data_IF_218392713109
#
_entry.id   IF_218392713109
#
_cell.length_a   1.000
_cell.length_b   1.000
_cell.length_c   1.000
_cell.angle_alpha   90.00
_cell.angle_beta   90.00
_cell.angle_gamma   90.00
#
_symmetry.space_group_name_H-M   'P 1'
#
loop_
_entity.id
_entity.type
_entity.pdbx_description
1 polymer ?
#
# COMPACT_ATOMS: atom_id res chain seq x y z
N UNK A 1 7.29 -7.17 1.23
CA UNK A 1 6.66 -5.96 1.51
C UNK A 1 5.63 -5.92 1.99
N UNK A 2 5.61 -4.53 2.73
CA UNK A 2 4.31 -3.74 3.97
C UNK A 2 3.62 -2.78 3.37
N UNK A 3 2.29 -3.06 2.77
CA UNK A 3 2.11 -1.58 2.20
C UNK A 3 1.02 -0.73 3.51
N UNK A 4 0.46 0.23 2.92
CA UNK A 4 -0.25 1.31 3.83
C UNK A 4 -1.72 0.84 3.78
N UNK A 5 -2.79 0.04 3.19
CA UNK A 5 -3.54 -0.92 2.97
C UNK A 5 -3.49 -2.07 2.86
N UNK A 6 -4.56 -2.89 3.58
CA UNK A 6 -4.24 -3.99 3.30
C UNK A 6 -5.04 -4.89 1.40
N UNK A 7 -3.94 -4.55 0.61
CA UNK A 7 -4.25 -5.12 -1.05
C UNK A 7 -4.87 -6.30 -0.89
N UNK A 8 -4.69 -7.24 -0.48
CA UNK A 8 -5.86 -8.44 -0.74
C UNK A 8 -6.78 -7.80 -0.69
N UNK A 9 -7.38 -6.76 0.65
CA UNK A 9 -8.71 -6.27 0.19
C UNK A 9 -8.92 -5.56 -0.93
N UNK A 10 -8.23 -5.03 -0.97
CA UNK A 10 -8.66 -3.88 -2.04
C UNK A 10 -8.38 -4.16 -3.49
N UNK A 11 -7.89 -5.32 -4.22
CA UNK A 11 -8.07 -6.21 -4.87
C UNK A 11 -8.54 -7.37 -5.26
N UNK A 12 -8.69 -7.85 -4.06
CA UNK A 12 -9.55 -9.37 -3.85
C UNK A 12 -8.21 -10.24 -3.87
N UNK A 13 -8.26 -11.56 -4.04
CA UNK A 13 -7.57 -12.25 -4.46
C UNK A 13 -8.33 -13.95 -4.08
N UNK A 14 -7.50 -14.35 -5.64
CA UNK A 14 -8.49 -15.50 -6.21
C UNK A 14 -7.15 -17.38 -6.40
N UNK A 15 -7.29 -17.64 -5.81
CA UNK A 15 -6.35 -19.07 -5.73
C UNK A 15 -6.54 -20.37 -5.44
N UNK A 16 -6.13 -21.22 -6.33
CA UNK A 16 -6.38 -22.65 -5.64
C UNK A 16 -5.14 -23.67 -5.65
N UNK A 17 -4.87 -24.13 -4.48
CA UNK A 17 -3.91 -24.79 -4.34
C UNK A 17 -4.34 -26.09 -3.84
N UNK A 18 -3.49 -27.30 -3.42
CA UNK A 18 -3.25 -28.58 -3.17
C UNK A 18 -4.15 -28.49 -1.36
N UNK A 19 -5.38 -28.98 -1.39
CA UNK A 19 -5.88 -28.90 0.25
C UNK A 19 -6.97 -28.06 0.34
N UNK A 20 -6.47 -26.80 -0.09
CA UNK A 20 -7.38 -25.45 0.05
C UNK A 20 -7.89 -24.88 -1.47
N UNK A 21 -8.31 -23.73 -1.06
CA UNK A 21 -8.81 -22.31 -2.13
C UNK A 21 -8.99 -21.56 -1.79
N UNK A 22 -8.30 -19.97 -2.06
CA UNK A 22 -8.74 -18.78 -1.65
C UNK A 22 -9.73 -18.06 -1.98
N UNK A 23 -10.86 -17.20 -2.25
CA UNK A 23 -11.65 -16.28 -2.54
C UNK A 23 -12.31 -15.40 -1.64
N UNK A 24 -11.45 -14.40 -1.95
CA UNK A 24 -11.57 -12.51 -1.33
C UNK A 24 -12.37 -11.81 -2.67
N UNK A 25 -13.58 -10.96 -2.13
CA UNK A 25 -13.31 -9.96 -3.57
C UNK A 25 -12.79 -8.43 -3.24
N UNK A 26 -12.94 -8.09 -4.11
CA UNK A 26 -12.31 -6.85 -4.09
C UNK A 26 -13.73 -5.64 -2.93
N UNK A 27 -13.01 -4.58 -2.54
CA UNK A 27 -13.34 -4.00 -1.08
C UNK A 27 -13.42 -2.41 -2.00
N UNK A 28 -13.87 -1.29 -1.22
CA UNK A 28 -14.01 -0.21 -1.60
C UNK A 28 -12.02 0.21 -0.65
N UNK A 29 -11.33 0.95 -1.56
CA UNK A 29 -9.79 1.93 -0.39
C UNK A 29 -10.59 2.64 0.73
N UNK A 30 -11.71 3.31 -0.11
CA UNK A 30 -11.50 4.61 0.82
C UNK A 30 -12.49 3.81 2.32
N UNK A 31 -13.41 2.76 1.94
CA UNK A 31 -13.85 2.61 3.15
C UNK A 31 -12.83 1.82 3.93
N UNK A 32 -11.65 0.57 3.35
CA UNK A 32 -10.61 0.33 4.09
C UNK A 32 -9.80 1.27 4.59
N UNK A 33 -9.42 2.46 4.13
CA UNK A 33 -8.77 3.53 4.79
C UNK A 33 -9.40 4.27 5.96
N UNK A 34 -11.07 4.48 5.65
CA UNK A 34 -11.86 4.92 6.94
C UNK A 34 -11.85 3.98 8.16
N UNK A 35 -11.68 2.79 7.43
CA UNK A 35 -11.74 1.63 8.75
C UNK A 35 -10.20 1.55 9.63
N UNK A 36 -9.59 1.76 8.40
CA UNK A 36 -7.73 2.20 9.56
C UNK A 36 -7.82 3.84 10.38
N UNK A 37 -8.40 4.33 10.17
CA UNK A 37 -8.55 5.59 10.79
C UNK A 37 -9.19 5.40 11.93
N UNK A 38 -9.99 4.63 11.92
CA UNK A 38 -11.25 4.19 13.11
C UNK A 38 -10.41 3.06 13.97
N UNK A 39 -10.04 2.62 13.90
CA UNK A 39 -8.89 1.56 14.70
C UNK A 39 -7.47 2.67 15.49
N UNK A 40 -7.24 3.77 14.18
CA UNK A 40 -6.01 4.60 14.61
C UNK A 40 -6.38 5.30 15.67
N UNK A 41 -8.14 5.71 15.95
CA UNK A 41 -8.39 6.20 17.03
C UNK A 41 -9.01 5.42 17.66
N UNK A 42 -8.54 3.83 18.38
CA UNK A 42 -9.15 3.10 18.99
C UNK A 42 -10.35 2.71 19.01
N UNK A 43 -11.28 2.93 18.01
CA UNK A 43 -12.58 2.71 17.31
C UNK A 43 -12.36 0.80 16.71
N UNK A 44 -13.54 -0.12 16.85
CA UNK A 44 -13.47 -1.14 16.12
C UNK A 44 -13.61 -0.62 14.47
N UNK A 45 -12.95 -1.48 13.20
CA UNK A 45 -13.82 -1.18 12.25
C UNK A 45 -15.25 -1.70 11.99
N UNK A 46 -15.72 -0.98 11.14
CA UNK A 46 -17.42 -1.05 10.58
C UNK A 46 -17.12 -2.23 9.53
N UNK A 47 -18.29 -3.44 9.28
CA UNK A 47 -18.64 -3.87 8.43
C UNK A 47 -18.34 -3.28 6.85
N UNK A 48 -17.79 -4.25 6.08
CA UNK A 48 -17.72 -3.71 4.74
C UNK A 48 -18.02 -4.64 3.53
N UNK A 49 -19.07 -4.06 2.59
CA UNK A 49 -19.70 -4.72 1.71
C UNK A 49 -18.62 -5.37 0.57
N UNK A 50 -18.43 -5.98 -0.36
CA UNK A 50 -17.87 -6.31 -1.54
C UNK A 50 -18.21 -4.82 -2.51
N UNK A 51 -17.04 -4.04 -3.22
CA UNK A 51 -17.19 -3.19 -4.02
C UNK A 51 -16.01 -3.99 -5.45
N UNK A 52 -16.77 -3.13 -6.09
CA UNK A 52 -15.69 -3.17 -7.48
C UNK A 52 -16.04 -1.87 -8.36
N UNK A 53 -14.83 -1.28 -8.61
CA UNK A 53 -14.89 -0.23 -8.94
C UNK A 53 -15.03 -0.18 -10.58
N UNK A 54 -16.07 0.67 -10.56
CA UNK A 54 -16.79 1.07 -12.22
C UNK A 54 -17.71 0.01 -11.98
N UNK A 55 -18.30 -0.50 -11.15
CA UNK A 55 -19.31 -1.46 -11.26
C UNK A 55 -20.74 -0.41 -10.75
N UNK A 56 -21.77 -0.59 -11.78
CA UNK A 56 -22.82 0.50 -11.31
C UNK A 56 -23.90 -0.20 -10.86
N UNK A 57 -23.91 -1.40 -10.61
CA UNK A 57 -25.38 -2.53 -10.22
C UNK A 57 -25.27 -2.57 -8.10
N UNK A 58 -25.88 -3.36 -7.88
CA UNK A 58 -25.86 -3.71 -6.18
C UNK A 58 -25.20 -4.60 -5.93
N UNK A 59 -24.93 -4.88 -4.48
CA UNK A 59 -24.04 -6.47 -4.06
C UNK A 59 -24.68 -6.17 -2.43
N UNK A 60 -25.53 -6.50 -2.37
CA UNK A 60 -26.20 -7.29 -0.92
C UNK A 60 -25.53 -8.32 -0.74
N UNK A 61 -26.31 -7.71 0.88
CA UNK A 61 -25.47 -9.35 1.86
C UNK A 61 -26.95 -10.34 1.98
N UNK A 62 -26.76 -11.50 1.60
CA UNK A 62 -27.49 -12.58 2.05
C UNK A 62 -27.89 -13.15 3.16
N UNK A 63 -26.21 -13.50 3.46
CA UNK A 63 -25.48 -13.91 4.39
C UNK A 63 -24.44 -13.48 4.91
N UNK A 64 -23.57 -14.17 6.22
CA UNK A 64 -22.63 -13.85 6.50
C UNK A 64 -21.99 -14.53 5.56
N UNK A 65 -20.82 -13.73 4.79
CA UNK A 65 -20.11 -14.11 3.63
C UNK A 65 -20.71 -14.39 2.30
N UNK A 66 -22.07 -14.57 2.24
CA UNK A 66 -22.92 -14.65 1.14
C UNK A 66 -23.45 -13.79 0.44
N UNK A 67 -23.07 -13.13 -0.90
CA UNK A 67 -24.05 -11.82 -1.37
C UNK A 67 -24.73 -12.23 -3.03
N UNK A 68 -24.96 -11.13 -3.19
CA UNK A 68 -25.75 -11.33 -4.43
C UNK A 68 -25.43 -9.98 -5.60
N UNK A 69 -25.16 -10.27 -6.23
CA UNK A 69 -24.48 -8.98 -7.23
C UNK A 69 -25.53 -8.91 -8.15
N UNK A 70 -26.02 -7.79 -8.81
CA UNK A 70 -26.93 -7.98 -9.33
C UNK A 70 -26.97 -6.46 -10.54
N UNK A 71 -27.33 -6.76 -11.21
CA UNK A 71 -27.07 -5.78 -12.83
C UNK A 71 -27.84 -4.90 -12.77
N UNK A 72 -28.16 -4.06 -13.38
CA UNK A 72 -29.41 -2.86 -14.15
C UNK A 72 -30.21 -3.08 -15.00
N UNK A 73 -31.53 -3.24 -14.96
CA UNK A 73 -32.51 -3.36 -16.09
C UNK A 73 -33.37 -1.92 -15.48
N UNK A 74 -33.72 -1.51 -16.85
CA UNK A 74 -34.49 -0.88 -16.82
C UNK A 74 -35.99 -1.13 -17.66
N UNK A 75 -37.20 -0.55 -17.46
CA UNK A 75 -38.33 -0.93 -18.61
C UNK A 75 -37.95 0.61 -19.41
N UNK A 76 -38.33 0.68 -20.45
CA UNK A 76 -38.31 1.73 -21.67
C UNK A 76 -39.76 2.27 -21.65
N UNK A 77 -40.76 0.54 -22.67
CA UNK A 77 -41.56 1.05 -22.42
C UNK A 77 -42.39 -0.19 -22.72
N UNK A 78 -43.20 -0.69 -23.19
CA UNK A 78 -44.67 -1.71 -22.79
C UNK A 78 -43.85 -2.87 -23.91
N UNK A 79 -42.81 -2.58 -24.62
CA UNK A 79 -41.80 -3.84 -25.39
C UNK A 79 -40.90 -3.72 -25.32
N UNK A 80 -40.15 -3.05 -24.49
CA UNK A 80 -38.79 -2.66 -24.51
C UNK A 80 -38.08 -2.14 -23.32
N UNK A 81 -37.13 -3.07 -22.86
CA UNK A 81 -36.18 -3.12 -21.76
C UNK A 81 -34.95 -3.00 -22.55
N UNK A 82 -34.16 -1.89 -21.23
CA UNK A 82 -32.35 -1.83 -21.16
C UNK A 82 -31.71 -2.52 -20.44
N UNK A 83 -30.86 -2.88 -20.58
CA UNK A 83 -29.78 -4.07 -19.61
C UNK A 83 -28.57 -3.13 -19.89
N UNK A 84 -27.94 -2.24 -18.57
CA UNK A 84 -26.85 -0.77 -18.16
C UNK A 84 -26.17 -1.15 -17.75
N UNK A 85 -25.90 -2.79 -16.97
CA UNK A 85 -24.91 -3.72 -16.08
C UNK A 85 -25.09 -4.94 -16.14
N UNK A 86 -23.77 -5.70 -16.12
CA UNK A 86 -24.01 -7.10 -15.83
C UNK A 86 -23.60 -7.26 -14.33
N UNK A 87 -23.91 -8.30 -13.92
CA UNK A 87 -23.38 -8.95 -12.34
C UNK A 87 -21.82 -9.84 -12.86
N UNK A 88 -20.90 -8.84 -11.64
CA UNK A 88 -19.80 -9.05 -11.67
C UNK A 88 -19.40 -10.47 -12.50
N UNK A 89 -17.93 -10.51 -12.85
CA UNK A 89 -17.44 -11.75 -13.56
C UNK A 89 -18.31 -12.46 -15.15
N UNK A 90 -19.48 -11.49 -15.22
CA UNK A 90 -20.31 -11.81 -16.59
C UNK A 90 -19.89 -11.15 -17.68
N UNK A 91 -18.90 -11.58 -18.81
CA UNK A 91 -18.65 -10.95 -19.74
C UNK A 91 -19.80 -10.65 -20.52
N UNK A 92 -19.60 -9.75 -21.43
CA UNK A 92 -20.23 -9.16 -22.48
C UNK A 92 -20.91 -10.06 -23.62
N UNK A 93 -19.35 -10.33 -24.31
CA UNK A 93 -19.85 -11.68 -25.14
C UNK A 93 -20.45 -12.90 -25.00
N UNK A 94 -19.99 -13.63 -23.84
CA UNK A 94 -20.48 -14.48 -23.22
C UNK A 94 -21.73 -14.26 -22.48
N UNK A 95 -22.67 -13.04 -22.21
CA UNK A 95 -23.93 -13.51 -21.93
C UNK A 95 -24.95 -12.88 -23.02
N UNK A 96 -24.23 -12.41 -24.05
CA UNK A 96 -24.78 -12.56 -25.35
C UNK A 96 -24.94 -13.87 -25.58
N UNK A 97 -24.04 -14.74 -25.99
CA UNK A 97 -24.29 -16.02 -26.83
C UNK A 97 -25.00 -17.02 -25.74
N UNK A 98 -24.64 -17.22 -24.13
CA UNK A 98 -25.66 -17.76 -23.72
C UNK A 98 -26.98 -17.33 -22.92
N UNK A 99 -27.14 -16.26 -23.14
CA UNK A 99 -28.31 -15.63 -22.47
C UNK A 99 -29.19 -15.16 -23.37
N UNK A 100 -28.91 -14.20 -24.10
CA UNK A 100 -29.61 -13.21 -25.15
C UNK A 100 -30.35 -14.05 -26.68
N UNK A 101 -29.04 -14.86 -27.18
CA UNK A 101 -29.32 -15.86 -28.28
C UNK A 101 -30.18 -16.63 -28.12
N UNK A 102 -29.86 -17.27 -26.96
CA UNK A 102 -31.12 -18.58 -26.67
C UNK A 102 -32.56 -18.21 -26.03
N UNK A 103 -32.22 -16.72 -25.51
CA UNK A 103 -33.54 -16.13 -25.23
C UNK A 103 -34.53 -15.63 -26.86
N UNK A 104 -33.60 -15.10 -27.78
CA UNK A 104 -34.41 -14.64 -29.11
C UNK A 104 -34.67 -15.99 -29.72
N UNK A 105 -33.81 -17.17 -30.11
CA UNK A 105 -33.38 -18.43 -30.83
C UNK A 105 -34.83 -19.41 -30.24
N UNK A 106 -34.72 -19.59 -28.78
CA UNK A 106 -35.23 -21.03 -27.97
C UNK A 106 -34.60 -21.85 -28.31
N UNK A 107 -34.88 -22.65 -27.56
CA UNK A 107 -33.89 -24.20 -27.39
C UNK A 107 -35.02 -24.91 -27.43
N UNK A 108 -34.48 -26.44 -27.84
CA UNK A 108 -35.49 -27.28 -27.74
C UNK A 108 -36.02 -27.78 -25.93
N UNK A 109 -35.79 -26.85 -25.26
CA UNK A 109 -36.32 -26.55 -24.35
C UNK A 109 -37.14 -25.50 -23.76
N UNK A 110 -36.81 -24.70 -24.24
CA UNK A 110 -36.97 -23.28 -23.90
C UNK A 110 -37.48 -22.59 -25.11
N UNK A 111 -39.29 -21.83 -25.34
CA UNK A 111 -39.10 -21.35 -26.38
C UNK A 111 -38.77 -19.75 -26.29
N UNK A 112 -38.61 -18.90 -27.31
CA UNK A 112 -38.28 -17.74 -27.41
C UNK A 112 -38.55 -16.68 -26.42
N UNK A 113 -38.23 -15.99 -25.88
CA UNK A 113 -38.75 -15.24 -25.43
C UNK A 113 -38.55 -13.28 -25.61
N UNK A 114 -37.57 -12.76 -26.10
CA UNK A 114 -37.39 -11.74 -26.82
C UNK A 114 -37.56 -12.29 -28.29
N UNK A 115 -37.75 -11.08 -29.23
CA UNK A 115 -38.66 -10.51 -30.19
C UNK A 115 -37.01 -10.18 -31.16
N UNK A 116 -36.33 -9.48 -30.37
CA UNK A 116 -34.70 -8.77 -31.47
C UNK A 116 -33.86 -8.14 -30.09
N UNK A 117 -32.69 -7.60 -30.40
CA UNK A 117 -31.90 -7.10 -29.21
C UNK A 117 -30.91 -6.09 -29.97
N UNK A 118 -30.36 -4.59 -29.32
CA UNK A 118 -29.45 -4.51 -30.01
C UNK A 118 -28.38 -4.08 -29.00
N UNK A 119 -27.14 -3.54 -29.59
CA UNK A 119 -26.02 -3.40 -28.46
C UNK A 119 -25.64 -2.45 -29.22
N UNK A 120 -25.63 -1.63 -28.08
CA UNK A 120 -24.71 -0.05 -27.89
C UNK A 120 -23.58 -0.27 -26.68
N UNK A 121 -22.27 -1.15 -26.94
CA UNK A 121 -21.51 -1.33 -26.13
C UNK A 121 -20.29 -0.53 -26.52
N UNK A 122 -19.32 -0.31 -25.08
CA UNK A 122 -18.18 0.77 -25.30
C UNK A 122 -17.24 -0.29 -24.56
N UNK A 123 -15.97 -0.20 -25.35
CA UNK A 123 -14.88 -0.62 -23.94
C UNK A 123 -14.77 -0.75 -22.83
N UNK A 124 -15.66 -0.13 -21.99
CA UNK A 124 -15.92 -0.29 -20.51
C UNK A 124 -17.23 -0.11 -20.31
N UNK A 125 -18.27 -0.55 -21.14
CA UNK A 125 -19.62 0.20 -20.90
C UNK A 125 -20.35 -1.16 -21.64
N UNK A 126 -21.56 -1.92 -20.62
CA UNK A 126 -22.48 -2.66 -21.57
C UNK A 126 -23.91 -1.55 -21.56
N UNK A 127 -24.09 -2.51 -22.62
CA UNK A 127 -25.36 -1.67 -22.92
C UNK A 127 -26.46 -2.92 -24.03
N UNK A 128 -27.68 -2.94 -23.68
CA UNK A 128 -28.22 -3.90 -24.34
C UNK A 128 -29.72 -3.31 -24.22
N UNK A 129 -30.43 -3.56 -25.75
CA UNK A 129 -32.01 -2.31 -25.68
C UNK A 129 -32.80 -3.51 -26.63
N UNK A 130 -33.53 -4.82 -25.81
CA UNK A 130 -34.37 -5.91 -25.73
C UNK A 130 -35.68 -5.15 -26.10
N UNK A 131 -36.27 -6.05 -27.45
CA UNK A 131 -37.78 -5.90 -27.59
C UNK A 131 -37.84 -7.20 -27.34
N UNK A 132 -39.55 -6.95 -26.82
CA UNK A 132 -40.45 -8.04 -26.47
C UNK A 132 -41.29 -7.74 -26.81
N UNK A 133 -42.93 -9.16 -26.75
CA UNK A 133 -43.90 -8.91 -26.53
C UNK A 133 -44.72 -7.91 -25.82
N UNK A 134 -45.72 -7.07 -25.45
CA UNK A 134 -46.10 -6.44 -24.30
C UNK A 134 -46.43 -7.49 -23.33
N UNK A 135 -46.94 -8.83 -23.98
CA UNK A 135 -47.69 -10.16 -23.09
C UNK A 135 -46.38 -10.84 -22.04
N UNK A 136 -44.93 -10.97 -22.99
CA UNK A 136 -44.16 -11.21 -22.49
C UNK A 136 -43.28 -10.67 -21.29
N UNK A 137 -43.03 -9.50 -21.75
CA UNK A 137 -42.80 -8.21 -20.68
C UNK A 137 -43.69 -7.76 -19.57
N UNK A 138 -44.74 -8.22 -19.67
CA UNK A 138 -45.85 -7.96 -18.10
C UNK A 138 -45.52 -9.61 -17.23
N UNK A 139 -45.23 -10.91 -18.24
CA UNK A 139 -44.64 -11.97 -17.09
C UNK A 139 -43.46 -11.94 -17.05
N UNK A 140 -42.32 -11.53 -17.69
CA UNK A 140 -41.19 -11.15 -17.41
C UNK A 140 -41.13 -10.29 -15.83
N UNK A 141 -41.63 -9.05 -16.11
CA UNK A 141 -41.36 -8.04 -14.83
C UNK A 141 -42.37 -8.98 -13.65
N UNK A 142 -43.83 -9.46 -13.87
CA UNK A 142 -44.18 -10.06 -12.53
C UNK A 142 -42.85 -11.57 -12.01
N UNK A 143 -42.36 -11.77 -13.27
CA UNK A 143 -41.60 -13.24 -12.50
C UNK A 143 -40.16 -12.50 -11.69
N UNK A 144 -40.03 -11.55 -12.20
CA UNK A 144 -38.60 -9.86 -11.65
C UNK A 144 -37.56 -10.16 -13.08
N UNK A 145 -37.67 -9.33 -13.82
CA UNK A 145 -36.21 -9.26 -14.49
C UNK A 145 -35.34 -9.63 -14.56
N UNK A 146 -34.55 -9.15 -12.99
CA UNK A 146 -33.46 -9.66 -12.77
C UNK A 146 -32.94 -10.96 -12.76
N UNK A 147 -34.09 -11.58 -12.20
CA UNK A 147 -34.40 -13.06 -12.31
C UNK A 147 -34.10 -13.80 -13.69
N UNK A 148 -35.31 -13.36 -14.57
CA UNK A 148 -35.95 -13.80 -15.86
C UNK A 148 -34.28 -13.68 -16.68
N UNK A 149 -33.70 -12.26 -16.88
CA UNK A 149 -32.72 -11.89 -17.35
C UNK A 149 -31.34 -12.32 -17.22
N UNK A 150 -31.34 -13.12 -16.04
CA UNK A 150 -29.70 -13.66 -15.03
C UNK A 150 -28.68 -12.78 -15.06
N UNK A 151 -29.85 -11.49 -14.27
CA UNK A 151 -28.71 -10.39 -13.87
C UNK A 151 -28.70 -10.24 -12.48
N UNK A 152 -28.66 -11.44 -12.05
CA UNK A 152 -28.22 -11.92 -10.46
C UNK A 152 -27.06 -13.25 -10.54
N UNK A 153 -26.27 -13.14 -9.90
CA UNK A 153 -25.01 -13.87 -9.09
C UNK A 153 -24.67 -14.13 -7.71
N UNK A 154 -24.75 -15.11 -7.37
CA UNK A 154 -23.90 -15.35 -6.03
C UNK A 154 -22.47 -14.92 -6.28
N UNK A 155 -21.96 -14.31 -5.07
CA UNK A 155 -20.76 -14.29 -4.36
C UNK A 155 -20.61 -14.90 -3.30
N UNK A 156 -20.10 -16.04 -3.02
CA UNK A 156 -19.76 -16.51 -2.00
C UNK A 156 -18.59 -16.74 -0.99
N UNK A 157 -17.99 -16.10 -0.15
CA UNK A 157 -16.35 -16.14 0.41
C UNK A 157 -16.35 -17.22 1.57
N UNK A 158 -16.86 -18.22 1.88
CA UNK A 158 -16.87 -19.16 2.57
C UNK A 158 -15.30 -19.80 2.62
N UNK A 159 -13.99 -19.32 1.68
CA UNK A 159 -13.04 -20.15 2.34
C UNK A 159 -11.63 -18.62 1.81
N UNK A 160 -11.58 -17.63 2.85
CA UNK A 160 -10.80 -16.51 2.70
C UNK A 160 -9.15 -17.11 3.48
N UNK A 161 -8.55 -18.33 2.67
CA UNK A 161 -7.24 -18.32 3.13
C UNK A 161 -6.08 -17.55 3.29
N UNK A 162 -5.00 -17.30 3.93
CA UNK A 162 -4.21 -16.88 3.86
C UNK A 162 -2.73 -16.87 4.36
N UNK A 163 -1.61 -16.77 3.71
CA UNK A 163 -0.31 -17.13 4.90
C UNK A 163 -0.56 -15.79 5.60
N UNK A 164 -0.23 -15.83 6.55
CA UNK A 164 0.35 -15.25 7.78
C UNK A 164 1.48 -14.88 7.16
N UNK A 165 1.79 -13.69 8.39
CA UNK A 165 3.15 -13.29 8.66
C UNK A 165 4.23 -13.98 8.64
N UNK A 166 4.38 -14.81 9.14
CA UNK A 166 5.20 -16.03 9.77
C UNK A 166 5.08 -17.30 8.64
N UNK A 167 4.53 -17.30 7.67
CA UNK A 167 4.15 -18.22 6.61
C UNK A 167 3.89 -18.91 6.86
N UNK A 168 2.65 -19.05 7.88
CA UNK A 168 1.75 -20.27 8.33
C UNK A 168 0.47 -20.23 7.40
N UNK A 169 -0.74 -21.15 7.20
CA UNK A 169 -1.80 -20.51 6.47
C UNK A 169 -3.07 -20.90 7.36
N UNK A 170 -3.84 -19.64 7.22
CA UNK A 170 -4.65 -19.37 8.10
C UNK A 170 -6.20 -18.94 7.53
N UNK A 171 -7.03 -19.52 8.12
CA UNK A 171 -8.85 -19.33 7.79
C UNK A 171 -8.95 -17.90 8.27
N UNK A 172 -9.73 -17.34 7.22
CA UNK A 172 -9.89 -16.35 7.90
C UNK A 172 -11.95 -16.29 7.99
N UNK A 173 -12.49 -16.18 9.25
CA UNK A 173 -14.08 -16.20 8.95
C UNK A 173 -14.57 -15.00 9.23
N UNK A 174 -13.80 -14.00 8.87
CA UNK A 174 -14.28 -12.55 8.41
C UNK A 174 -12.91 -11.61 7.79
N UNK A 175 -13.28 -10.58 6.65
CA UNK A 175 -12.55 -9.73 6.55
C UNK A 175 -12.39 -8.56 7.25
N UNK A 176 -13.33 -8.39 8.42
CA UNK A 176 -12.37 -7.75 9.76
C UNK A 176 -11.17 -8.34 10.40
N UNK A 177 -11.31 -9.58 10.57
CA UNK A 177 -9.96 -10.08 10.93
C UNK A 177 -8.77 -9.78 10.05
N UNK A 178 -9.13 -10.38 8.94
CA UNK A 178 -8.39 -9.67 7.84
C UNK A 178 -7.38 -8.49 7.93
N UNK A 179 -8.49 -7.68 8.51
CA UNK A 179 -7.90 -6.33 8.56
C UNK A 179 -7.40 -6.04 9.69
N UNK A 180 -7.84 -6.60 11.29
CA UNK A 180 -7.22 -6.95 12.19
C UNK A 180 -5.47 -7.30 12.21
N UNK A 181 -5.00 -8.13 11.68
CA UNK A 181 -4.17 -8.78 11.61
C UNK A 181 -3.26 -8.01 11.01
N UNK A 182 -3.55 -7.56 9.66
CA UNK A 182 -3.04 -6.60 8.60
C UNK A 182 -2.47 -5.45 9.69
N UNK A 183 -3.58 -4.46 10.55
CA UNK A 183 -3.47 -3.52 11.33
C UNK A 183 -2.32 -3.52 11.66
N UNK A 184 -2.07 -4.50 12.91
CA UNK A 184 -1.11 -4.79 14.66
C UNK A 184 -0.03 -5.11 13.51
N UNK A 185 0.07 -5.70 12.94
CA UNK A 185 1.79 -6.01 11.94
C UNK A 185 1.83 -4.54 11.26
N UNK A 186 1.14 -3.96 10.86
CA UNK A 186 1.21 -2.60 10.03
C UNK A 186 1.67 -1.74 11.23
N UNK A 187 1.02 -1.46 11.76
CA UNK A 187 1.62 -0.52 12.94
C UNK A 187 2.69 -0.75 13.83
N UNK A 188 3.29 -1.99 14.19
CA UNK A 188 4.53 -2.60 14.30
C UNK A 188 5.81 -2.12 13.32
N UNK A 189 5.44 -2.08 12.28
CA UNK A 189 6.02 -1.95 11.49
C UNK A 189 6.46 -0.09 11.21
N UNK A 190 5.09 0.34 11.83
CA UNK A 190 5.47 1.95 11.71
C UNK A 190 6.47 2.63 12.83
N UNK A 191 6.51 1.49 13.78
CA UNK A 191 7.20 1.68 15.24
C UNK A 191 8.50 1.51 14.28
N UNK A 192 9.18 0.19 13.69
CA UNK A 192 10.28 -0.05 13.35
C UNK A 192 10.40 1.45 12.33
N UNK A 193 9.96 1.52 11.76
CA UNK A 193 10.03 3.07 11.10
C UNK A 193 10.18 3.92 11.67
N UNK A 194 9.40 4.56 12.52
CA UNK A 194 10.12 5.69 13.25
C UNK A 194 11.48 5.28 13.80
N UNK A 195 11.86 4.17 14.86
CA UNK A 195 12.78 4.21 15.17
C UNK A 195 13.96 3.97 14.11
N UNK A 196 13.72 3.72 12.92
CA UNK A 196 14.81 3.77 12.07
C UNK A 196 15.09 5.30 11.26
N UNK A 197 14.51 6.01 11.36
CA UNK A 197 14.02 7.26 10.95
C UNK A 197 14.65 7.73 11.99
N UNK A 198 14.76 7.83 13.14
CA UNK A 198 15.32 8.34 14.11
C UNK A 198 16.80 8.06 14.86
N UNK A 199 16.74 6.72 14.57
CA UNK A 199 18.55 7.05 14.34
C UNK A 199 19.48 6.86 12.81
N UNK A 200 18.88 7.33 12.02
CA UNK A 200 19.55 7.87 10.86
C UNK A 200 19.53 8.99 10.78
N UNK A 201 18.42 9.79 10.93
CA UNK A 201 18.31 11.49 11.29
C UNK A 201 19.40 12.15 12.33
N UNK A 202 19.20 11.24 13.16
CA UNK A 202 20.02 11.39 14.63
C UNK A 202 21.71 11.21 13.98
N UNK A 203 21.83 10.45 13.61
CA UNK A 203 23.52 10.20 13.12
C UNK A 203 23.70 11.17 12.03
N UNK A 204 22.85 11.56 11.00
CA UNK A 204 23.35 12.82 9.90
C UNK A 204 23.20 13.81 10.80
N UNK A 205 22.54 14.42 12.15
CA UNK A 205 22.46 15.67 12.59
C UNK A 205 23.64 15.52 13.42
N UNK A 206 24.12 14.13 13.95
CA UNK A 206 25.66 14.12 15.19
C UNK A 206 26.84 14.32 13.96
N UNK A 207 26.50 14.24 12.47
CA UNK A 207 27.76 14.06 11.43
C UNK A 207 27.65 15.64 11.11
N UNK A 208 26.79 16.39 10.88
CA UNK A 208 26.48 17.94 10.45
C UNK A 208 26.67 18.59 11.74
N UNK A 209 26.50 18.37 12.95
CA UNK A 209 27.39 19.41 13.94
C UNK A 209 28.17 19.08 14.68
N UNK A 210 28.82 17.82 14.19
CA UNK A 210 30.33 17.50 14.36
C UNK A 210 31.26 18.62 12.90
N UNK A 211 31.06 18.30 11.91
CA UNK A 211 31.91 18.94 10.55
C UNK A 211 31.44 20.76 11.16
N UNK A 212 30.01 21.32 11.29
CA UNK A 212 29.50 22.46 11.92
C UNK A 212 30.54 23.03 12.66
N UNK A 213 30.99 22.24 14.34
CA UNK A 213 31.97 22.47 14.94
C UNK A 213 33.35 22.44 14.75
N UNK A 214 33.41 21.92 13.67
CA UNK A 214 35.26 21.64 13.16
C UNK A 214 35.39 22.96 12.49
N UNK A 215 34.13 23.55 11.03
CA UNK A 215 34.64 24.70 10.61
C UNK A 215 34.52 25.42 11.29
N UNK A 216 33.56 25.78 12.18
CA UNK A 216 33.77 27.05 13.48
C UNK A 216 34.57 27.24 14.23
N UNK A 217 35.57 26.48 14.84
CA UNK A 217 36.27 26.16 15.44
C UNK A 217 37.65 26.32 14.83
N UNK A 218 37.85 26.00 13.16
CA UNK A 218 39.07 25.83 12.92
C UNK A 218 38.84 27.43 12.13
N UNK A 219 37.75 27.88 11.84
CA UNK A 219 37.97 29.64 11.58
C UNK A 219 38.25 30.76 12.36
N UNK A 220 37.69 30.10 14.21
CA UNK A 220 37.98 30.66 15.33
C UNK A 220 39.08 30.83 16.06
N UNK A 221 40.05 29.76 14.95
CA UNK A 221 41.91 29.57 15.47
C UNK A 221 41.57 28.45 16.76
N UNK A 222 40.92 28.05 17.47
CA UNK A 222 40.96 27.05 18.24
C UNK A 222 41.27 25.67 18.21
N UNK A 223 41.15 25.34 16.63
CA UNK A 223 41.70 24.34 16.16
C UNK A 223 42.74 24.70 15.61
N UNK A 224 43.65 24.09 14.85
CA UNK A 224 44.77 24.37 14.31
C UNK A 224 45.33 23.13 13.79
N UNK A 225 44.94 22.26 11.94
CA UNK A 225 45.72 21.24 11.91
C UNK A 225 46.95 21.10 11.24
N UNK A 226 47.10 22.44 10.67
CA UNK A 226 48.18 22.92 9.60
C UNK A 226 49.68 21.82 10.37
N UNK A 227 50.36 21.08 9.64
CA UNK A 227 51.14 20.57 9.75
C UNK A 227 51.38 19.41 10.75
N UNK A 228 50.28 19.18 11.05
CA UNK A 228 50.70 18.22 12.16
C UNK A 228 50.50 16.97 11.44
N UNK A 229 51.26 15.90 12.44
CA UNK A 229 50.92 14.57 12.04
C UNK A 229 49.48 13.75 11.73
N UNK A 230 49.16 12.94 11.31
CA UNK A 230 47.84 12.28 11.09
C UNK A 230 47.64 11.93 12.37
N UNK A 231 48.44 10.81 12.95
CA UNK A 231 48.26 10.29 14.19
C UNK A 231 47.95 11.39 15.37
N UNK A 232 48.37 12.16 15.52
CA UNK A 232 48.31 13.72 16.20
C UNK A 232 46.83 14.14 15.94
N UNK A 233 46.51 14.60 14.71
CA UNK A 233 45.01 14.98 14.16
C UNK A 233 44.31 14.13 14.93
N UNK A 234 43.49 12.84 14.92
CA UNK A 234 43.09 11.76 15.53
C UNK A 234 42.78 11.86 17.27
N UNK A 235 44.18 11.72 17.55
CA UNK A 235 44.17 12.15 18.97
C UNK A 235 43.66 13.35 19.53
N UNK A 236 43.96 14.54 19.16
CA UNK A 236 43.05 15.92 19.16
C UNK A 236 41.80 15.71 19.36
N UNK A 237 41.31 15.41 18.19
CA UNK A 237 39.78 15.32 17.69
C UNK A 237 39.16 14.26 18.88
N UNK A 238 39.63 13.08 19.23
CA UNK A 238 38.99 12.25 20.50
C UNK A 238 39.51 13.14 21.81
N UNK A 239 40.45 13.54 21.95
CA UNK A 239 40.25 14.51 23.24
C UNK A 239 39.41 15.56 23.44
N UNK A 240 39.10 16.34 21.99
CA UNK A 240 38.31 17.35 22.12
C UNK A 240 36.71 16.97 21.83
N UNK A 241 36.56 15.04 21.98
CA UNK A 241 35.10 14.45 22.11
C UNK A 241 34.06 15.22 20.89
N UNK A 242 35.49 14.99 19.21
CA UNK A 242 34.45 14.39 17.94
C UNK A 242 34.48 13.21 18.23
N UNK A 243 32.72 12.96 17.16
CA UNK A 243 32.27 11.44 17.30
C UNK A 243 33.26 11.00 16.06
N UNK A 244 33.43 9.65 16.32
CA UNK A 244 33.53 8.63 14.68
C UNK A 244 32.63 9.18 14.12
N UNK A 245 32.65 8.83 12.57
CA UNK A 245 31.71 9.02 11.62
C UNK A 245 30.50 8.39 11.98
N UNK A 246 29.25 9.61 12.48
CA UNK A 246 27.92 8.92 13.25
C UNK A 246 27.42 7.96 12.59
N UNK A 247 27.08 8.54 11.14
CA UNK A 247 26.53 7.59 9.96
C UNK A 247 26.63 6.43 9.76
N UNK A 248 28.34 6.27 9.85
CA UNK A 248 29.10 4.79 9.33
C UNK A 248 28.45 4.14 10.25
N UNK A 249 28.65 4.41 11.65
CA UNK A 249 28.75 3.96 12.90
C UNK A 249 27.26 3.12 12.90
N UNK A 250 26.12 3.92 12.80
CA UNK A 250 24.72 3.34 12.40
C UNK A 250 24.45 2.55 11.83
N UNK A 251 25.43 2.91 10.47
CA UNK A 251 24.73 1.75 9.33
C UNK A 251 25.93 0.28 9.88
N UNK A 252 26.81 0.47 10.17
CA UNK A 252 28.03 -0.30 10.78
C UNK A 252 26.59 -1.58 11.81
N UNK A 253 26.10 -0.56 13.20
CA UNK A 253 25.63 -1.38 13.78
C UNK A 253 24.68 -2.21 12.92
N UNK A 254 23.15 -1.63 12.35
CA UNK A 254 22.55 -2.34 11.36
C UNK A 254 22.39 -3.50 10.29
N UNK A 255 23.70 -3.23 10.21
CA UNK A 255 24.41 -4.33 9.55
C UNK A 255 24.51 -5.62 10.30
N UNK A 256 24.86 -5.65 11.55
CA UNK A 256 25.07 -6.53 12.31
C UNK A 256 23.96 -7.09 13.39
N UNK A 257 22.79 -6.31 13.36
CA UNK A 257 21.84 -6.66 14.33
C UNK A 257 20.97 -7.47 13.15
N UNK A 258 21.23 -6.90 11.63
CA UNK A 258 20.26 -7.91 10.58
C UNK A 258 21.10 -9.07 10.20
N UNK A 259 22.17 -9.41 10.32
CA UNK A 259 23.05 -10.70 10.23
C UNK A 259 22.65 -11.37 11.45
N UNK A 260 22.60 -11.26 13.12
CA UNK A 260 22.09 -11.63 14.08
C UNK A 260 20.48 -12.36 13.99
N UNK A 261 19.69 -11.49 13.17
CA UNK A 261 18.33 -11.91 13.26
C UNK A 261 17.90 -12.88 11.77
N UNK A 262 19.17 -13.17 11.20
CA UNK A 262 18.79 -14.04 9.98
C UNK A 262 19.49 -15.29 10.04
N UNK A 263 19.95 -15.35 11.29
CA UNK A 263 20.46 -16.95 11.90
C UNK A 263 21.52 -17.45 11.03
N UNK A 264 21.87 -16.56 9.95
CA UNK A 264 23.26 -17.58 8.88
C UNK A 264 24.31 -17.77 10.35
N UNK A 265 24.77 -18.43 10.33
CA UNK A 265 25.96 -19.45 11.39
C UNK A 265 26.81 -18.77 10.81
N UNK A 266 27.91 -18.25 11.46
CA UNK A 266 28.84 -17.84 12.00
C UNK A 266 30.21 -18.08 11.23
N UNK A 267 30.21 -17.94 9.68
CA UNK A 267 31.60 -17.86 8.65
C UNK A 267 31.79 -16.36 9.40
N UNK A 268 33.15 -15.97 10.04
CA UNK A 268 33.53 -15.46 10.49
C UNK A 268 34.30 -14.65 9.64
N UNK A 269 33.74 -14.17 8.27
CA UNK A 269 34.01 -12.71 7.69
C UNK A 269 34.63 -11.79 8.70
N UNK A 270 35.79 -11.69 9.05
CA UNK A 270 36.86 -10.53 9.42
C UNK A 270 36.77 -9.87 8.35
N UNK A 271 35.39 -8.78 8.51
CA UNK A 271 35.97 -7.45 7.91
C UNK A 271 36.51 -6.70 8.79
N UNK A 272 38.03 -6.26 7.85
CA UNK A 272 39.13 -5.61 8.44
C UNK A 272 38.09 -4.39 9.14
N UNK A 273 37.47 -4.17 10.44
CA UNK A 273 36.91 -3.31 10.82
C UNK A 273 38.47 -2.48 10.92
N UNK A 274 38.76 -1.64 10.16
CA UNK A 274 39.45 -0.56 10.82
C UNK A 274 39.33 0.20 12.07
N UNK A 275 39.43 -0.29 12.89
CA UNK A 275 39.48 -0.52 14.63
C UNK A 275 39.66 0.66 15.52
N UNK A 276 39.62 1.92 14.58
CA UNK A 276 39.88 3.06 15.14
C UNK A 276 38.74 4.18 14.73
N UNK A 277 38.89 5.58 15.36
CA UNK A 277 38.01 6.19 15.12
C UNK A 277 37.96 6.67 14.09
N UNK A 278 36.92 6.91 12.74
CA UNK A 278 36.79 7.54 11.36
C UNK A 278 36.41 9.38 11.89
N UNK A 279 37.79 9.84 11.24
CA UNK A 279 37.50 11.35 11.58
C UNK A 279 37.58 11.76 9.69
N UNK A 280 37.41 10.67 8.82
CA UNK A 280 37.72 10.69 7.75
C UNK A 280 36.34 11.96 6.55
N UNK A 281 35.17 11.96 7.37
CA UNK A 281 34.55 13.33 7.07
C UNK A 281 34.49 14.54 7.55
N UNK A 282 35.28 14.59 8.59
CA UNK A 282 35.43 16.21 8.68
C UNK A 282 36.89 16.57 7.75
N UNK A 283 38.29 15.36 8.10
CA UNK A 283 39.18 15.72 7.51
C UNK A 283 39.38 15.71 5.73
N UNK A 284 38.29 15.48 5.38
CA UNK A 284 38.48 15.23 3.57
C UNK A 284 37.48 16.55 3.21
N UNK A 285 37.46 17.39 4.20
CA UNK A 285 36.32 18.69 3.96
C UNK A 285 37.32 19.45 2.87
N UNK A 286 36.84 20.00 1.57
CA UNK A 286 37.85 20.68 0.68
C UNK A 286 37.82 22.25 1.48
N UNK A 287 39.22 22.88 1.06
CA UNK A 287 39.28 24.04 1.67
C UNK A 287 38.52 25.24 1.84
N UNK A 288 37.26 25.04 0.76
CA UNK A 288 36.57 26.23 0.37
C UNK A 288 35.37 26.32 1.35
N UNK A 289 35.34 24.93 2.30
CA UNK A 289 34.46 25.03 3.22
C UNK A 289 34.42 25.88 4.12
N UNK A 290 36.09 27.07 4.62
CA UNK A 290 36.23 27.70 5.43
C UNK A 290 35.52 28.64 4.54
N UNK A 291 34.53 29.18 3.78
CA UNK A 291 34.55 30.82 3.26
C UNK A 291 32.95 30.60 4.07
N UNK A 292 32.83 32.03 4.10
CA UNK A 292 31.94 32.05 5.09
C UNK A 292 30.35 31.76 4.47
N UNK A 293 30.40 31.71 2.76
CA UNK A 293 28.91 31.25 1.99
C UNK A 293 28.91 29.81 2.36
N UNK A 294 30.04 28.85 2.82
CA UNK A 294 29.92 27.55 3.18
C UNK A 294 29.61 27.31 4.66
N UNK A 295 30.26 28.11 5.17
CA UNK A 295 30.21 27.68 6.68
C UNK A 295 28.44 28.17 7.14
N UNK A 296 28.06 29.22 6.65
CA UNK A 296 26.72 29.39 7.40
C UNK A 296 25.49 28.74 6.34
N UNK A 297 25.58 28.10 4.63
CA UNK A 297 25.19 26.93 4.47
C UNK A 297 25.07 25.80 5.38
N UNK A 298 26.67 25.47 5.66
CA UNK A 298 26.53 23.73 6.75
C UNK A 298 26.07 24.11 7.73
N UNK A 299 26.10 25.71 8.57
CA UNK A 299 24.86 25.49 10.10
C UNK A 299 23.79 25.71 9.51
N UNK A 300 23.12 26.14 8.41
CA UNK A 300 21.61 26.04 7.81
C UNK A 300 21.47 24.23 7.85
N UNK A 301 22.38 23.74 7.16
CA UNK A 301 22.10 22.23 6.82
C UNK A 301 21.85 21.72 8.46
N UNK A 302 22.32 21.62 9.31
CA UNK A 302 22.50 21.12 10.52
C UNK A 302 21.00 21.69 11.11
N UNK A 303 20.78 22.90 11.06
CA UNK A 303 19.84 23.47 11.64
C UNK A 303 18.51 22.87 11.55
N UNK A 304 18.38 22.75 10.04
CA UNK A 304 17.33 21.69 9.29
C UNK A 304 17.41 20.71 9.58
N UNK A 305 18.29 20.09 9.43
CA UNK A 305 18.70 18.27 10.22
C UNK A 305 18.53 17.97 11.58
N UNK A 306 18.58 19.04 12.77
CA UNK A 306 18.25 18.80 14.04
C UNK A 306 16.66 19.47 14.07
N UNK A 307 15.92 20.40 13.02
CA UNK A 307 14.26 20.72 13.43
C UNK A 307 13.94 19.55 12.86
N UNK A 308 14.15 18.96 11.56
CA UNK A 308 13.60 17.76 11.15
C UNK A 308 13.29 16.74 12.42
N UNK A 309 14.67 16.42 12.91
CA UNK A 309 14.57 15.07 13.77
C UNK A 309 13.79 15.20 14.88
N UNK A 310 14.18 16.64 15.92
CA UNK A 310 13.09 17.22 16.60
C UNK A 310 11.10 17.01 16.17
N UNK A 311 10.76 17.36 15.36
CA UNK A 311 9.56 17.14 14.48
C UNK A 311 9.50 15.39 14.56
N UNK A 312 10.56 14.87 14.11
CA UNK A 312 10.50 13.33 14.02
C UNK A 312 9.81 13.14 15.47
N UNK A 313 10.69 13.04 16.15
CA UNK A 313 10.15 12.84 17.85
C UNK A 313 9.37 13.11 18.25
N UNK A 314 8.52 14.41 18.33
CA UNK A 314 7.49 14.62 18.22
C UNK A 314 6.40 13.61 17.69
N UNK A 315 6.20 13.18 16.93
CA UNK A 315 5.13 12.16 15.75
C UNK A 315 4.80 11.01 16.54
N UNK A 316 3.90 10.18 16.73
CA UNK A 316 3.42 9.59 17.05
C UNK A 316 3.55 8.30 15.80
N UNK A 317 3.74 7.10 16.21
CA UNK A 317 3.73 6.10 14.69
C UNK A 317 2.66 6.06 13.61
N UNK A 318 1.46 6.45 14.84
CA UNK A 318 0.28 6.32 14.48
C UNK A 318 -0.16 7.77 13.47
N UNK A 319 0.41 8.64 13.69
CA UNK A 319 0.64 9.69 12.78
C UNK A 319 1.58 9.67 11.37
N UNK A 320 2.53 8.99 11.63
CA UNK A 320 3.22 8.72 10.29
C UNK A 320 2.37 7.79 9.14
N UNK A 321 1.63 7.03 9.63
CA UNK A 321 0.61 6.49 9.35
C UNK A 321 -0.94 7.40 8.83
N UNK A 322 -1.24 8.11 9.66
CA UNK A 322 -2.05 9.45 8.90
C UNK A 322 -1.39 10.16 7.58
N UNK A 323 -0.55 10.33 7.84
CA UNK A 323 0.03 11.11 6.85
C UNK A 323 0.45 10.49 5.66
N UNK A 324 0.98 9.54 5.29
CA UNK A 324 0.90 8.26 4.29
C UNK A 324 -0.69 8.21 3.80
N UNK A 325 -1.43 7.78 4.73
CA UNK A 325 -2.54 7.29 4.13
C UNK A 325 -3.39 8.71 3.43
N UNK A 326 -3.19 9.95 4.26
CA UNK A 326 -3.83 11.42 3.70
C UNK A 326 -3.01 11.79 2.03
N UNK A 327 -1.57 11.43 2.33
CA UNK A 327 -1.03 11.69 0.73
C UNK A 327 -1.44 10.71 -0.35
N UNK A 328 -1.79 9.62 0.08
CA UNK A 328 -2.39 8.34 -0.56
C UNK A 328 -3.58 9.02 -1.15
N UNK A 329 -4.90 9.38 -0.24
CA UNK A 329 -5.96 9.72 -0.67
C UNK A 329 -6.30 10.92 -1.44
N UNK A 330 -5.17 12.15 -1.06
CA UNK A 330 -5.12 13.38 -2.35
C UNK A 330 -4.95 12.55 -3.58
N UNK A 331 -4.19 11.69 -3.57
CA UNK A 331 -3.31 11.12 -4.87
C UNK A 331 -4.23 10.15 -5.66
N UNK A 332 -5.10 9.44 -4.88
CA UNK A 332 -6.21 8.54 -5.57
C UNK A 332 -7.36 9.39 -6.03
N UNK A 333 -7.74 10.65 -5.38
CA UNK A 333 -8.97 11.94 -6.25
C UNK A 333 -7.96 12.13 -7.19
N UNK A 334 -7.04 12.54 -7.49
CA UNK A 334 -6.59 12.76 -8.85
C UNK A 334 -6.09 12.48 -9.43
N UNK A 335 -5.87 11.06 -9.38
CA UNK A 335 -5.55 9.56 -10.26
C UNK A 335 -6.56 8.70 -10.26
N UNK A 336 -8.11 9.23 -10.44
CA UNK A 336 -9.22 8.56 -10.83
C UNK A 336 -9.25 7.19 -11.59
N UNK A 337 -8.21 7.32 -12.93
CA UNK A 337 -7.79 6.50 -13.91
C UNK A 337 -6.77 5.44 -13.64
N UNK A 338 -5.57 5.47 -12.97
CA UNK A 338 -4.33 4.68 -13.30
C UNK A 338 -3.36 4.33 -11.91
N UNK A 339 -4.23 3.76 -10.75
CA UNK A 339 -4.26 3.24 -9.22
C UNK A 339 -3.55 1.88 -9.14
N UNK A 340 -2.48 1.03 -9.99
CA UNK A 340 -1.84 0.11 -10.16
C UNK A 340 -0.58 -0.32 -10.34
N UNK A 341 -0.44 0.96 -10.33
CA UNK A 341 1.27 1.76 -10.39
C UNK A 341 1.80 2.17 -8.89
N UNK A 342 0.64 2.67 -8.72
CA UNK A 342 1.41 3.99 -7.43
C UNK A 342 1.93 3.53 -5.93
N UNK A 343 1.07 2.12 -5.59
CA UNK A 343 1.11 1.37 -4.42
C UNK A 343 2.66 0.74 -4.89
N UNK A 344 3.22 0.59 -5.65
CA UNK A 344 4.34 -0.04 -6.14
C UNK A 344 5.77 0.62 -6.17
N UNK A 345 5.51 2.16 -6.56
CA UNK A 345 6.59 2.86 -7.07
C UNK A 345 6.85 4.14 -6.18
N UNK A 346 6.00 4.89 -5.08
CA UNK A 346 6.20 5.93 -5.36
C UNK A 346 6.11 6.35 -3.74
N UNK A 347 5.46 5.66 -2.70
CA UNK A 347 5.83 5.39 -1.13
C UNK A 347 7.06 4.50 -0.65
N UNK A 348 7.43 3.69 -1.35
CA UNK A 348 8.52 3.05 -1.10
C UNK A 348 10.36 4.06 -1.47
N UNK A 349 10.50 4.83 -0.40
CA UNK A 349 11.69 5.30 -0.21
C UNK A 349 12.72 3.78 -0.78
N UNK A 350 13.55 4.26 -1.97
CA UNK A 350 14.52 3.28 -1.98
C UNK A 350 15.21 2.67 -1.47
N UNK A 351 15.47 2.60 -0.43
CA UNK A 351 16.14 2.29 0.66
C UNK A 351 15.93 1.01 1.70
N UNK A 352 14.56 0.43 1.78
CA UNK A 352 14.21 -0.85 1.74
C UNK A 352 14.18 -1.88 0.93
N UNK A 353 15.25 -1.74 -0.26
CA UNK A 353 15.10 -3.00 -1.45
C UNK A 353 16.00 -4.48 -0.87
N UNK A 354 17.22 -4.08 0.02
CA UNK A 354 18.30 -4.63 -0.09
C UNK A 354 17.98 -5.46 2.00
N UNK A 355 17.17 -5.99 1.93
CA UNK A 355 17.13 -6.60 3.69
C UNK A 355 16.52 -7.84 3.32
N UNK A 356 16.00 -8.60 2.15
CA UNK A 356 15.42 -9.71 2.31
C UNK A 356 15.20 -10.39 0.94
N UNK A 357 16.22 -11.24 0.13
CA UNK A 357 16.51 -11.96 -1.04
C UNK A 357 17.18 -13.02 -0.33
#
# INVERSE_FOLDING_TARGET
YMPIIPLVLANGSEGIGTGWASRIPNYDMREIINNIHRMLSGEEPLPMLPNFKGFKGTIDELAKNQYVNIGEVAIIDSTTIEITELPIKTWTQTYKENVLEAMLNGTEKVPPLITDYKEYHTDTTVRFVIKMTEERLREAEAAGLHKVFKLQNLLTCHSMVLFDHVGSLKKYESVQDILKDFFELRMKYYILRKDWLLGMLGAESAKLSNQARFILEKIQGTLVIENRPKKDLIRMLQQMGYDSDPVKAWKDAQEKDAEEDAGEDEEEKEKETTSGPDYNYLLSMPMWFLTKEKKDELCRQRDAKITELNTLKMKAPADLWKEDLAAFTEELEVNKMQIIIYCFLHLVEPYMINIFV
#
